data_IF_359623960081
#
_entry.id   IF_359623960081
#
_cell.length_a   1.000
_cell.length_b   1.000
_cell.length_c   1.000
_cell.angle_alpha   90.00
_cell.angle_beta   90.00
_cell.angle_gamma   90.00
#
_symmetry.space_group_name_H-M   'P 1'
#
loop_
_entity.id
_entity.type
_entity.pdbx_description
1 polymer ?
#
# COMPACT_ATOMS: atom_id res chain seq x y z
N UNK A 1 -16.48 19.50 22.65
CA UNK A 1 -15.98 19.03 21.60
C UNK A 1 -16.01 18.24 20.16
N UNK A 2 -16.24 19.44 19.13
CA UNK A 2 -17.64 18.83 18.02
C UNK A 2 -15.92 18.55 16.95
N UNK A 3 -15.76 17.50 16.76
CA UNK A 3 -14.80 16.75 15.59
C UNK A 3 -15.50 16.70 14.00
N UNK A 4 -15.02 18.27 13.06
CA UNK A 4 -15.41 18.44 12.22
C UNK A 4 -14.57 17.69 11.51
N UNK A 5 -15.05 16.49 10.67
CA UNK A 5 -14.56 14.97 9.63
C UNK A 5 -15.04 15.78 8.57
N UNK A 6 -13.99 16.56 8.23
CA UNK A 6 -13.95 17.50 6.09
C UNK A 6 -13.58 16.14 5.41
N UNK A 7 -14.92 15.27 5.34
CA UNK A 7 -15.58 15.06 3.61
C UNK A 7 -14.48 14.41 2.98
N UNK A 8 -13.43 13.86 3.06
CA UNK A 8 -12.04 13.06 2.28
C UNK A 8 -11.72 12.40 3.72
N UNK A 9 -12.04 11.10 3.49
CA UNK A 9 -11.33 9.49 3.81
C UNK A 9 -9.57 9.70 3.68
N UNK A 10 -9.25 9.75 3.79
CA UNK A 10 -7.66 9.76 4.41
C UNK A 10 -7.07 8.09 3.79
N UNK A 11 -7.82 7.57 3.08
CA UNK A 11 -7.13 6.06 3.05
C UNK A 11 -6.73 5.65 1.69
N UNK A 12 -5.61 4.41 1.52
CA UNK A 12 -4.98 4.11 0.47
C UNK A 12 -5.91 4.14 -1.03
N UNK A 13 -7.19 4.13 -0.99
CA UNK A 13 -8.11 4.42 -1.82
C UNK A 13 -7.49 5.43 -3.06
N UNK A 14 -7.73 6.36 -2.02
CA UNK A 14 -6.97 8.36 -2.33
C UNK A 14 -5.95 8.92 -2.41
N UNK A 15 -5.07 7.74 -2.15
CA UNK A 15 -3.56 8.11 -1.91
C UNK A 15 -2.78 8.27 -2.79
N UNK A 16 -1.62 9.30 -3.09
CA UNK A 16 -1.07 9.29 -4.98
C UNK A 16 0.35 8.03 -4.59
N UNK A 17 0.49 7.29 -3.69
CA UNK A 17 1.09 6.34 -3.38
C UNK A 17 0.70 4.94 -3.79
N UNK A 18 -0.21 4.86 -3.76
CA UNK A 18 -1.66 3.48 -3.36
C UNK A 18 -1.41 3.43 -5.37
N UNK A 19 -1.26 2.07 -5.81
CA UNK A 19 -1.48 0.87 -6.79
C UNK A 19 -2.34 -0.02 -6.68
N UNK A 20 -3.77 0.25 -7.20
CA UNK A 20 -4.89 -0.26 -7.11
C UNK A 20 -4.63 -2.03 -7.86
N UNK A 21 -5.08 -3.25 -7.52
CA UNK A 21 -4.96 -4.08 -8.14
C UNK A 21 -6.42 -4.34 -9.16
N UNK A 22 -6.86 -4.74 -10.18
CA UNK A 22 -7.70 -4.74 -10.99
C UNK A 22 -9.40 -5.15 -10.29
N UNK A 23 -9.01 -5.11 -9.15
CA UNK A 23 -10.64 -5.26 -8.41
C UNK A 23 -10.30 -4.16 -7.71
N UNK A 24 -9.74 -2.75 -7.24
CA UNK A 24 -10.00 -1.97 -6.85
C UNK A 24 -9.91 -1.76 -4.92
N UNK A 25 -9.69 -3.19 -4.46
CA UNK A 25 -9.94 -3.76 -3.33
C UNK A 25 -8.70 -3.64 -2.60
N UNK A 26 -7.47 -4.46 -2.87
CA UNK A 26 -5.97 -4.20 -2.41
C UNK A 26 -5.32 -3.83 -3.15
N UNK A 27 -4.50 -3.15 -3.11
CA UNK A 27 -3.15 -2.62 -4.24
C UNK A 27 -1.86 -2.58 -3.09
N UNK A 28 -0.80 -1.79 -4.16
CA UNK A 28 0.60 -1.81 -3.59
C UNK A 28 0.57 -0.62 -2.84
N UNK A 29 1.24 -0.10 -1.56
CA UNK A 29 1.68 0.90 -1.42
C UNK A 29 3.38 1.42 -1.32
N UNK A 30 3.27 2.32 -2.52
CA UNK A 30 4.89 2.48 -3.07
C UNK A 30 4.80 4.11 -2.24
N UNK A 31 5.01 4.28 -0.97
CA UNK A 31 5.58 5.20 -0.13
C UNK A 31 7.04 5.20 0.29
N UNK A 32 7.19 4.48 0.44
CA UNK A 32 8.61 3.14 0.32
C UNK A 32 8.93 2.74 -0.51
N UNK A 33 10.55 2.66 -0.63
CA UNK A 33 11.27 1.88 -1.63
C UNK A 33 10.47 -0.21 -1.52
N UNK A 34 10.76 -0.87 -2.21
CA UNK A 34 9.88 -2.24 -2.02
C UNK A 34 10.75 -3.15 -1.38
N UNK A 35 10.36 -3.48 -0.59
CA UNK A 35 10.94 -5.05 0.23
C UNK A 35 11.72 -5.99 -0.63
N UNK A 36 12.73 -6.45 -0.02
CA UNK A 36 13.41 -7.44 -1.02
C UNK A 36 12.97 -9.09 -0.08
N UNK A 37 12.84 -10.16 -0.68
CA UNK A 37 12.46 -11.26 -0.02
C UNK A 37 13.45 -11.92 -0.68
N UNK A 38 14.12 -12.78 0.09
CA UNK A 38 15.08 -13.61 0.16
C UNK A 38 14.12 -15.30 0.57
N UNK A 39 13.92 -16.47 -0.82
CA UNK A 39 13.59 -17.43 -0.39
C UNK A 39 14.24 -18.64 -1.01
N UNK A 40 14.10 -19.69 -0.08
CA UNK A 40 14.78 -21.43 -0.60
C UNK A 40 13.40 -21.46 -2.19
N UNK A 41 14.04 -22.14 -3.07
CA UNK A 41 12.91 -22.72 -3.73
C UNK A 41 13.98 -24.19 -4.12
N UNK A 42 13.67 -25.08 -3.79
CA UNK A 42 14.67 -26.05 -4.09
C UNK A 42 15.96 -26.11 -3.19
N UNK A 43 17.33 -26.35 -4.06
CA UNK A 43 18.79 -26.07 -4.18
C UNK A 43 18.66 -24.86 -4.56
N UNK A 44 17.94 -23.89 -4.61
CA UNK A 44 18.31 -22.48 -5.20
C UNK A 44 17.72 -21.48 -4.44
N UNK A 45 18.52 -20.40 -4.03
CA UNK A 45 18.41 -18.93 -3.22
C UNK A 45 17.32 -17.95 -4.56
N UNK A 46 16.26 -17.91 -4.33
CA UNK A 46 15.47 -16.87 -5.36
C UNK A 46 15.25 -15.45 -4.63
N UNK A 47 15.44 -14.39 -5.15
CA UNK A 47 15.39 -13.04 -4.81
C UNK A 47 14.14 -12.70 -5.54
N UNK A 48 13.36 -12.13 -4.47
CA UNK A 48 12.21 -10.94 -4.98
C UNK A 48 11.76 -9.72 -4.60
N UNK A 49 11.50 -8.07 -5.45
CA UNK A 49 11.40 -7.43 -4.56
C UNK A 49 9.63 -7.31 -4.43
N UNK A 50 9.32 -6.64 -3.81
CA UNK A 50 7.65 -6.22 -3.89
C UNK A 50 7.13 -4.54 -2.74
N UNK A 51 6.16 -3.99 -3.35
CA UNK A 51 5.51 -3.27 -2.46
C UNK A 51 4.59 -3.45 -1.48
N UNK A 52 4.46 -3.05 -0.20
CA UNK A 52 3.06 -3.83 0.63
C UNK A 52 2.32 -3.62 0.22
N UNK A 53 1.45 -5.32 0.66
CA UNK A 53 0.06 -5.15 0.16
C UNK A 53 -0.68 -4.01 1.24
N UNK A 54 -1.80 -3.70 0.80
CA UNK A 54 -2.45 -3.05 1.37
C UNK A 54 -4.44 -3.08 1.03
N UNK A 55 -5.02 -2.74 1.70
CA UNK A 55 -6.54 -2.94 1.49
C UNK A 55 -6.78 -0.81 1.25
N UNK A 56 -7.92 -0.83 0.28
CA UNK A 56 -8.36 0.21 0.19
C UNK A 56 -8.77 1.28 0.95
N UNK A 57 -9.06 0.46 2.27
CA UNK A 57 -9.57 1.11 3.18
C UNK A 57 -8.21 1.23 4.32
N UNK A 58 -7.05 1.09 4.04
CA UNK A 58 -6.09 1.11 4.90
C UNK A 58 -5.71 2.66 4.88
N UNK A 59 -5.10 2.87 6.21
CA UNK A 59 -4.39 4.47 6.63
C UNK A 59 -3.30 4.01 7.28
N UNK A 60 -1.61 4.68 6.60
CA UNK A 60 -0.69 4.54 7.60
C UNK A 60 -0.16 5.97 7.43
N UNK A 61 -0.50 7.28 8.03
CA UNK A 61 -0.12 8.64 8.59
C UNK A 61 0.67 9.20 7.27
N UNK A 62 0.99 8.60 6.44
CA UNK A 62 1.60 9.46 5.39
C UNK A 62 0.66 9.63 4.06
N UNK A 63 -0.44 9.78 4.49
CA UNK A 63 -1.44 10.20 3.19
C UNK A 63 -1.03 11.29 2.42
N UNK A 64 -1.39 11.40 1.36
CA UNK A 64 -0.82 12.44 0.14
C UNK A 64 -2.02 12.24 -0.53
N UNK A 65 -3.28 12.98 -0.93
CA UNK A 65 -4.34 13.12 -2.11
C UNK A 65 -3.74 12.54 -3.55
N UNK A 66 -4.15 11.78 -4.28
CA UNK A 66 -4.19 11.69 -5.52
C UNK A 66 -4.30 12.98 -6.30
#
# INVERSE_FOLDING_TARGET
MKTETSGKTATCAACQYWSSDAKGKKGECRRHAPQMLVFNVDDDVKYKSHFPATSASDWCGDFKAK
#
